data_IF_811039219966
#
_entry.id   IF_811039219966
#
_cell.length_a   1.000
_cell.length_b   1.000
_cell.length_c   1.000
_cell.angle_alpha   90.00
_cell.angle_beta   90.00
_cell.angle_gamma   90.00
#
_symmetry.space_group_name_H-M   'P 1'
#
loop_
_entity.id
_entity.type
_entity.pdbx_description
1 polymer ?
#
# COMPACT_ATOMS: atom_id res chain seq x y z
N UNK A 1 4.83 9.53 12.32
CA UNK A 1 3.64 10.08 11.54
C UNK A 1 2.79 8.53 11.54
N UNK A 2 1.52 8.56 11.74
CA UNK A 2 0.38 7.57 11.51
C UNK A 2 0.24 7.41 9.84
N UNK A 3 0.24 6.70 9.25
CA UNK A 3 -0.13 6.03 7.88
C UNK A 3 -0.82 4.86 7.65
N UNK A 4 -1.75 4.89 6.56
CA UNK A 4 -2.68 4.08 6.79
C UNK A 4 -2.83 3.79 5.09
N UNK A 5 -2.41 2.30 4.96
CA UNK A 5 -2.64 1.82 3.27
C UNK A 5 -3.84 0.92 3.19
N UNK A 6 -5.03 0.89 3.08
CA UNK A 6 -6.15 -0.24 2.65
C UNK A 6 -6.64 -0.46 1.30
N UNK A 7 -6.99 -1.90 1.48
CA UNK A 7 -7.63 -2.37 -0.05
C UNK A 7 -8.26 -3.36 0.35
N UNK A 8 -8.93 -3.96 -0.89
CA UNK A 8 -9.65 -5.06 -1.23
C UNK A 8 -8.70 -6.20 -1.00
N UNK A 9 -8.71 -7.55 -0.78
CA UNK A 9 -8.23 -8.94 -0.91
C UNK A 9 -7.67 -8.81 -2.22
N UNK A 10 -6.64 -9.52 -1.86
CA UNK A 10 -5.57 -9.78 -3.71
C UNK A 10 -5.49 -8.20 -4.44
N UNK A 11 -5.03 -6.85 -3.97
CA UNK A 11 -4.84 -6.28 -4.78
C UNK A 11 -3.24 -6.04 -4.37
N UNK A 12 -2.77 -6.85 -3.81
CA UNK A 12 -1.05 -6.55 -2.96
C UNK A 12 -1.00 -5.29 -2.06
N UNK A 13 -1.02 -5.39 -1.08
CA UNK A 13 -0.66 -5.05 0.09
C UNK A 13 0.44 -5.38 0.62
N UNK A 14 0.69 -6.30 0.63
CA UNK A 14 1.90 -6.96 1.37
C UNK A 14 2.91 -6.88 0.48
N UNK A 15 2.55 -6.68 -0.75
CA UNK A 15 4.05 -6.33 -1.96
C UNK A 15 4.20 -5.18 -1.13
N UNK A 16 3.52 -4.11 -0.90
CA UNK A 16 3.62 -2.40 -0.89
C UNK A 16 4.18 -2.63 0.28
N UNK A 17 3.46 -2.84 1.86
CA UNK A 17 4.27 -3.12 2.92
C UNK A 17 5.49 -3.44 2.98
N UNK A 18 5.86 -5.01 2.13
CA UNK A 18 7.33 -5.03 2.60
C UNK A 18 8.22 -4.68 1.20
N UNK A 19 7.89 -3.47 0.39
CA UNK A 19 8.79 -2.81 -0.52
C UNK A 19 8.95 -1.53 0.09
N UNK A 20 8.00 -0.78 1.22
CA UNK A 20 8.00 0.44 2.00
C UNK A 20 9.45 -0.23 2.57
N UNK A 21 9.24 -1.15 3.71
CA UNK A 21 9.60 -2.12 4.58
C UNK A 21 11.09 -1.97 4.14
N UNK A 22 11.62 -2.87 3.13
CA UNK A 22 12.98 -2.87 2.40
C UNK A 22 13.34 -1.27 1.76
N UNK A 23 12.83 -0.69 1.41
CA UNK A 23 13.55 0.29 0.93
C UNK A 23 13.72 1.69 2.33
N UNK A 24 12.75 1.99 3.21
CA UNK A 24 13.55 2.10 4.74
C UNK A 24 14.53 1.82 5.44
N UNK A 25 14.58 0.08 5.12
CA UNK A 25 15.96 -0.66 5.85
C UNK A 25 16.98 0.02 4.83
N UNK A 26 17.15 -0.15 3.66
CA UNK A 26 18.15 -0.11 2.97
C UNK A 26 18.05 1.52 2.55
N UNK A 27 17.49 2.60 3.18
CA UNK A 27 17.83 3.94 1.99
C UNK A 27 17.60 4.03 0.89
N UNK A 28 17.13 3.52 0.20
CA UNK A 28 16.22 3.00 -1.42
C UNK A 28 15.29 3.62 -1.53
N UNK A 29 14.37 3.25 -2.48
CA UNK A 29 13.48 3.94 -3.31
C UNK A 29 12.36 2.28 -3.73
N UNK A 30 11.48 2.71 -2.72
CA UNK A 30 9.76 2.24 -3.95
C UNK A 30 8.69 3.26 -4.15
N UNK A 31 8.53 2.47 -5.53
CA UNK A 31 7.60 3.28 -6.10
C UNK A 31 8.16 4.57 -6.67
N UNK A 32 7.64 5.61 -6.22
CA UNK A 32 7.54 7.10 -6.81
C UNK A 32 8.39 7.80 -5.53
N UNK A 33 8.56 6.95 -4.09
CA UNK A 33 9.40 7.37 -2.78
C UNK A 33 10.93 6.83 -2.70
N UNK A 34 11.14 7.94 -1.95
CA UNK A 34 13.20 7.47 -1.35
C UNK A 34 13.09 7.82 -0.05
N UNK A 35 13.92 6.52 0.72
CA UNK A 35 14.43 6.92 1.83
C UNK A 35 15.37 7.56 1.89
N UNK A 36 15.59 8.88 2.36
CA UNK A 36 17.02 9.30 2.44
C UNK A 36 18.56 8.84 3.01
N UNK A 37 17.48 8.16 3.52
CA UNK A 37 18.69 7.46 4.71
C UNK A 37 18.18 5.76 5.40
N UNK A 38 19.00 4.74 5.78
CA UNK A 38 18.35 3.72 5.91
C UNK A 38 18.10 3.82 7.65
N UNK A 39 16.99 3.26 7.68
CA UNK A 39 15.70 3.44 9.09
C UNK A 39 15.52 2.03 9.42
N UNK A 40 16.02 2.27 10.83
CA UNK A 40 15.49 0.39 11.61
C UNK A 40 13.77 0.24 10.94
N UNK A 41 13.52 -0.94 10.87
CA UNK A 41 12.41 -1.40 10.69
C UNK A 41 11.98 -2.34 11.20
N UNK A 42 10.20 -2.55 11.96
CA UNK A 42 9.79 -3.80 12.77
C UNK A 42 8.46 -3.58 11.71
N UNK A 43 8.26 -5.12 10.99
CA UNK A 43 7.68 -5.70 10.09
C UNK A 43 6.81 -6.43 11.23
N UNK A 44 5.32 -6.39 11.59
CA UNK A 44 5.03 -7.26 12.17
C UNK A 44 3.62 -8.22 10.90
N UNK A 45 3.80 -9.30 10.67
CA UNK A 45 3.09 -9.75 10.28
C UNK A 45 2.01 -10.81 10.71
N UNK A 46 0.59 -10.65 10.45
CA UNK A 46 -0.55 -11.50 11.29
C UNK A 46 -1.20 -12.44 9.91
N UNK A 47 -0.56 -12.79 8.89
CA UNK A 47 -1.59 -13.12 7.78
C UNK A 47 -0.98 -14.27 6.94
N UNK A 48 0.46 -14.30 6.70
CA UNK A 48 1.09 -14.74 5.85
C UNK A 48 2.19 -15.84 6.39
N UNK A 49 2.39 -17.15 5.56
CA UNK A 49 3.10 -18.35 6.07
C UNK A 49 4.72 -17.62 5.87
N UNK A 50 5.14 -17.85 6.70
CA UNK A 50 6.59 -17.44 7.22
C UNK A 50 7.23 -17.29 5.76
N UNK A 51 7.64 -19.45 5.01
CA UNK A 51 8.23 -19.73 3.92
C UNK A 51 7.82 -18.26 2.70
N UNK A 52 6.55 -18.05 2.74
CA UNK A 52 6.09 -17.42 1.57
C UNK A 52 6.95 -15.93 2.15
N UNK A 53 6.47 -14.84 2.98
CA UNK A 53 7.08 -13.95 3.62
C UNK A 53 8.73 -13.54 3.28
N UNK A 54 9.46 -14.79 3.87
CA UNK A 54 10.61 -14.89 2.94
C UNK A 54 11.07 -15.33 1.91
N UNK A 55 10.51 -16.06 0.42
CA UNK A 55 10.44 -16.23 -0.43
C UNK A 55 10.33 -14.40 -1.03
N UNK A 56 9.32 -13.65 -0.72
CA UNK A 56 9.13 -12.34 -1.26
C UNK A 56 10.22 -11.37 -0.84
N UNK A 57 10.75 -11.74 0.75
CA UNK A 57 11.89 -10.51 0.35
C UNK A 57 12.82 -11.20 -0.05
N UNK A 58 13.18 -12.52 -0.33
CA UNK A 58 14.28 -12.59 -1.24
C UNK A 58 14.36 -12.31 -2.52
N UNK A 59 13.09 -12.52 -3.26
CA UNK A 59 13.21 -11.49 -4.54
C UNK A 59 13.16 -9.81 -4.59
N UNK A 60 12.61 -9.43 -3.35
CA UNK A 60 12.75 -8.24 -3.08
C UNK A 60 14.56 -7.90 -3.08
N UNK A 61 14.92 -8.30 -2.28
CA UNK A 61 16.52 -8.63 -2.26
C UNK A 61 17.40 -8.59 -3.31
N UNK A 62 16.84 -9.55 -4.22
CA UNK A 62 17.70 -9.85 -5.50
C UNK A 62 17.63 -9.07 -6.39
N UNK A 63 16.18 -8.12 -6.36
CA UNK A 63 15.45 -7.14 -7.33
C UNK A 63 16.02 -5.72 -6.38
N UNK A 64 16.61 -5.70 -6.03
CA UNK A 64 17.10 -4.35 -5.65
C UNK A 64 18.66 -4.18 -5.54
N UNK A 65 19.22 -2.77 -5.84
CA UNK A 65 20.53 -2.70 -5.79
C UNK A 65 21.41 -1.98 -4.48
N UNK A 66 20.06 -2.06 -3.92
CA UNK A 66 20.91 -1.89 -1.90
C UNK A 66 20.23 -2.93 -1.07
N UNK A 67 20.89 -3.06 -0.31
CA UNK A 67 20.40 -4.38 0.90
C UNK A 67 20.45 -3.69 2.15
N UNK A 68 19.56 -3.90 2.73
CA UNK A 68 19.13 -3.28 4.16
C UNK A 68 20.71 -2.69 4.81
N UNK A 69 20.68 -1.54 4.98
CA UNK A 69 21.86 -1.12 6.35
C UNK A 69 21.87 -0.87 7.39
N UNK A 70 20.01 -0.51 7.85
CA UNK A 70 19.78 -0.86 9.15
C UNK A 70 18.67 -1.92 9.20
N UNK A 71 18.18 -2.39 10.99
CA UNK A 71 17.93 -3.35 11.10
C UNK A 71 16.26 -3.52 10.17
N UNK A 72 16.53 -4.30 9.62
CA UNK A 72 14.75 -5.25 9.33
C UNK A 72 14.44 -6.36 10.14
N UNK A 73 13.84 -5.92 11.03
CA UNK A 73 12.73 -7.31 12.15
C UNK A 73 11.44 -7.50 11.45
N UNK A 74 11.70 -8.95 11.59
CA UNK A 74 10.15 -9.61 11.29
C UNK A 74 9.65 -10.37 12.00
N UNK A 75 8.07 -10.02 12.55
CA UNK A 75 7.52 -11.01 13.73
C UNK A 75 6.28 -11.46 13.25
N UNK A 76 6.77 -12.68 13.07
CA UNK A 76 4.98 -13.32 12.22
C UNK A 76 4.73 -14.58 12.71
N UNK A 77 3.63 -15.04 13.07
CA UNK A 77 3.18 -16.14 14.22
C UNK A 77 3.63 -17.52 13.75
N UNK A 78 4.03 -17.72 12.74
CA UNK A 78 4.57 -18.89 12.06
C UNK A 78 6.11 -19.32 12.89
N UNK A 79 6.69 -18.23 13.55
CA UNK A 79 8.14 -18.30 14.01
C UNK A 79 7.88 -17.98 15.52
N UNK A 80 6.78 -18.06 16.10
CA UNK A 80 6.67 -17.75 17.71
C UNK A 80 5.85 -18.26 18.28
N UNK A 81 6.59 -19.29 19.35
CA UNK A 81 6.19 -20.06 20.47
C UNK A 81 4.78 -19.88 21.40
N UNK A 82 4.85 -18.31 21.00
CA UNK A 82 3.42 -17.74 21.71
C UNK A 82 2.37 -17.63 20.82
N UNK A 83 2.46 -18.09 19.57
CA UNK A 83 1.07 -17.09 18.92
C UNK A 83 1.19 -15.86 17.96
N UNK A 84 0.10 -15.84 17.58
CA UNK A 84 -0.08 -14.35 16.88
C UNK A 84 -0.46 -13.41 17.95
N UNK A 85 0.63 -12.53 18.04
CA UNK A 85 0.24 -10.80 19.01
C UNK A 85 -0.94 -10.45 18.34
N UNK A 86 -1.48 -10.18 19.50
CA UNK A 86 -2.85 -8.75 19.81
C UNK A 86 -2.72 -7.25 19.74
N UNK A 87 -1.99 -6.53 19.16
CA UNK A 87 -2.15 -5.22 19.56
C UNK A 87 -3.11 -4.30 20.02
N UNK A 88 -4.08 -5.01 20.13
CA UNK A 88 -5.50 -5.01 21.31
C UNK A 88 -5.41 -4.61 22.16
N UNK A 89 -4.18 -5.88 22.83
CA UNK A 89 -3.91 -5.93 24.54
C UNK A 89 -2.69 -5.57 24.70
N UNK A 90 -2.85 -4.39 26.24
CA UNK A 90 -1.89 -3.81 26.56
C UNK A 90 -0.34 -4.76 26.83
N UNK A 91 -0.36 -5.98 27.11
CA UNK A 91 0.35 -7.00 27.62
C UNK A 91 1.38 -7.18 26.22
N UNK A 92 0.29 -7.28 25.31
CA UNK A 92 1.38 -7.61 23.93
C UNK A 92 1.78 -6.58 23.08
N UNK A 93 1.24 -5.23 23.56
CA UNK A 93 1.92 -3.83 23.22
C UNK A 93 3.68 -4.05 24.08
N UNK A 94 3.24 -4.23 25.38
CA UNK A 94 4.73 -4.12 25.80
C UNK A 94 5.90 -5.26 26.12
N UNK A 95 4.79 -6.17 24.90
CA UNK A 95 6.17 -7.48 24.92
C UNK A 95 6.84 -6.77 23.27
N UNK A 96 6.44 -5.70 22.67
CA UNK A 96 6.99 -5.47 21.50
C UNK A 96 8.38 -4.55 21.91
N UNK A 97 7.93 -3.83 23.02
CA UNK A 97 8.87 -2.89 23.88
C UNK A 97 10.63 -2.68 23.80
N UNK A 98 10.79 -4.17 23.81
CA UNK A 98 12.22 -4.71 23.61
C UNK A 98 13.08 -4.64 22.13
N UNK A 99 12.28 -4.49 21.56
CA UNK A 99 12.50 -4.97 19.85
C UNK A 99 11.98 -3.19 19.42
N UNK A 100 12.14 -2.23 20.28
CA UNK A 100 11.78 -0.94 19.15
C UNK A 100 13.11 -0.11 19.65
N UNK A 101 14.03 -1.05 19.75
CA UNK A 101 15.25 -0.14 20.17
C UNK A 101 15.77 -0.56 18.56
N UNK A 102 16.26 0.68 18.18
CA UNK A 102 16.85 1.08 17.11
C UNK A 102 15.89 1.21 15.62
N UNK A 103 14.59 0.95 16.13
CA UNK A 103 13.70 0.87 15.10
C UNK A 103 12.42 2.63 15.01
N UNK A 104 12.94 3.03 13.82
CA UNK A 104 11.94 4.36 13.36
C UNK A 104 10.66 3.99 12.67
N UNK A 105 10.75 2.71 11.64
CA UNK A 105 9.06 2.10 11.03
C UNK A 105 8.78 1.30 11.71
N UNK A 106 7.47 1.22 12.04
CA UNK A 106 6.80 0.11 12.56
C UNK A 106 5.53 -0.48 11.40
N UNK A 107 5.32 -1.36 10.89
CA UNK A 107 4.77 -1.90 9.59
C UNK A 107 3.78 -2.74 10.94
N UNK A 108 2.51 -2.69 10.57
CA UNK A 108 1.41 -3.37 10.96
C UNK A 108 0.43 -4.22 9.94
N UNK A 109 0.99 -5.67 9.34
CA UNK A 109 0.23 -6.09 8.33
C UNK A 109 -0.70 -7.69 8.65
N UNK A 110 -1.43 -7.63 9.10
CA UNK A 110 -2.57 -6.36 8.46
C UNK A 110 -3.44 -6.32 10.31
N UNK A 111 -4.29 -5.22 10.32
CA UNK A 111 -4.89 -4.32 11.68
C UNK A 111 -6.22 -5.55 11.61
N UNK A 112 -6.67 -5.69 10.71
CA UNK A 112 -7.41 -7.14 10.68
C UNK A 112 -7.11 -8.15 11.87
N UNK A 113 -6.35 -8.90 11.98
CA UNK A 113 -5.71 -9.96 12.14
C UNK A 113 -5.01 -9.75 13.53
N UNK A 114 -4.22 -8.65 13.64
CA UNK A 114 -3.44 -8.05 14.76
C UNK A 114 -3.96 -7.25 15.70
N UNK A 115 -5.45 -7.05 15.39
CA UNK A 115 -6.45 -6.88 16.48
C UNK A 115 -7.75 -7.35 16.56
N UNK A 116 -7.67 -8.31 17.74
CA UNK A 116 -8.54 -8.78 17.61
C UNK A 116 -9.67 -8.99 19.02
N UNK A 117 -8.99 -8.09 19.99
CA UNK A 117 -10.01 -8.06 20.76
C UNK A 117 -10.95 -6.27 20.60
N UNK A 118 -12.30 -6.50 21.25
CA UNK A 118 -13.12 -5.55 20.55
C UNK A 118 -13.75 -6.13 19.09
N UNK A 119 -14.69 -5.39 19.01
CA UNK A 119 -15.17 -5.29 17.95
C UNK A 119 -15.02 -4.60 16.70
N UNK A 120 -14.60 -4.77 15.50
CA UNK A 120 -14.11 -3.74 14.82
C UNK A 120 -14.90 -2.68 14.06
N UNK A 121 -16.06 -2.73 14.26
CA UNK A 121 -16.82 -2.13 13.83
C UNK A 121 -17.15 -0.86 14.54
N UNK A 122 -16.87 -0.57 15.94
CA UNK A 122 -16.94 0.06 17.20
C UNK A 122 -15.96 0.84 17.39
N UNK A 123 -15.60 2.19 17.46
CA UNK A 123 -14.92 2.76 17.78
C UNK A 123 -13.97 2.36 18.67
N UNK A 124 -14.97 2.17 19.68
CA UNK A 124 -14.29 1.65 21.21
C UNK A 124 -12.91 0.60 21.04
N UNK A 125 -13.24 -0.68 19.89
CA UNK A 125 -12.42 -1.32 19.42
C UNK A 125 -11.10 -1.11 18.84
N UNK A 126 -11.00 0.11 18.56
CA UNK A 126 -9.74 0.93 18.18
C UNK A 126 -8.98 1.83 19.12
N UNK A 127 -9.74 1.91 19.75
CA UNK A 127 -8.92 2.76 20.91
C UNK A 127 -7.35 2.77 21.19
N UNK A 128 -7.49 1.05 22.00
CA UNK A 128 -6.32 0.95 22.45
C UNK A 128 -5.10 0.87 21.69
N UNK A 129 -5.12 0.80 19.99
CA UNK A 129 -4.41 0.62 18.91
C UNK A 129 -4.17 2.19 18.03
N UNK A 130 -5.07 3.27 18.61
CA UNK A 130 -4.82 3.77 18.45
C UNK A 130 -3.83 5.08 19.60
N UNK A 131 -4.72 4.31 20.95
CA UNK A 131 -3.58 5.16 22.01
C UNK A 131 -1.96 4.92 21.82
N UNK A 132 -2.23 3.29 21.38
CA UNK A 132 -0.90 2.42 20.99
C UNK A 132 0.40 3.64 19.69
N UNK A 133 -0.43 3.07 18.82
CA UNK A 133 0.22 4.37 17.65
C UNK A 133 0.42 5.78 17.75
N UNK A 134 -0.19 6.50 18.59
CA UNK A 134 0.14 7.96 19.41
C UNK A 134 1.42 7.73 20.07
N UNK A 135 1.64 6.82 21.34
CA UNK A 135 2.68 6.51 22.04
C UNK A 135 3.66 6.46 21.19
N UNK A 136 4.09 4.99 19.92
CA UNK A 136 5.26 5.55 18.93
C UNK A 136 5.20 6.43 18.25
N UNK A 137 4.25 7.29 17.93
CA UNK A 137 5.20 8.60 17.40
C UNK A 137 5.50 9.72 18.22
N UNK A 138 4.62 9.21 19.50
CA UNK A 138 5.41 10.64 20.27
C UNK A 138 7.03 10.21 20.85
N UNK A 139 7.10 8.89 20.74
CA UNK A 139 8.70 7.97 21.16
C UNK A 139 9.25 8.62 19.48
N UNK A 140 8.96 9.52 18.45
CA UNK A 140 9.61 8.91 17.16
C UNK A 140 9.65 8.60 15.98
N UNK A 141 8.81 7.78 16.40
CA UNK A 141 8.43 6.49 15.42
C UNK A 141 7.01 6.81 14.21
N UNK A 142 7.01 6.07 13.31
CA UNK A 142 6.15 6.19 11.92
C UNK A 142 5.29 4.65 12.20
N UNK A 143 4.08 4.93 12.35
CA UNK A 143 3.69 3.31 12.24
C UNK A 143 2.63 3.06 10.40
N UNK A 144 2.60 2.35 10.02
CA UNK A 144 2.08 1.94 8.78
C UNK A 144 1.52 0.96 9.07
N UNK A 145 -0.26 1.20 9.51
CA UNK A 145 -1.44 0.12 9.19
C UNK A 145 -1.59 -0.30 8.11
N UNK A 146 -1.69 -1.50 7.67
CA UNK A 146 -2.07 -2.22 6.76
C UNK A 146 -3.62 -2.82 6.62
N UNK A 147 -4.71 -2.08 6.10
CA UNK A 147 -5.49 -2.67 6.41
C UNK A 147 -6.92 -3.05 5.22
N UNK A 148 -7.94 -3.86 5.27
CA UNK A 148 -8.98 -4.30 4.28
C UNK A 148 -9.63 -2.96 3.86
N UNK A 149 -10.47 -3.37 2.67
CA UNK A 149 -11.26 -2.02 2.43
C UNK A 149 -12.70 -2.86 3.09
N UNK A 150 -13.82 -2.53 3.20
CA UNK A 150 -14.87 -2.99 3.56
C UNK A 150 -15.83 -3.61 2.13
N UNK A 151 -17.19 -4.13 2.10
CA UNK A 151 -17.94 -4.36 0.95
C UNK A 151 -17.65 -3.10 -0.47
N UNK A 152 -18.13 -2.02 0.53
CA UNK A 152 -18.33 -0.49 -0.40
C UNK A 152 -17.39 0.04 -1.14
N UNK A 153 -16.01 -0.77 -0.63
CA UNK A 153 -14.77 -0.17 -1.21
C UNK A 153 -13.78 0.57 0.04
N UNK A 154 -14.34 1.41 0.75
CA UNK A 154 -13.91 2.22 2.03
C UNK A 154 -13.21 1.34 2.56
N UNK A 155 -12.73 2.53 3.72
CA UNK A 155 -11.61 1.23 4.67
C UNK A 155 -12.91 0.79 5.62
N UNK A 156 -12.71 -0.46 5.78
CA UNK A 156 -13.58 -1.54 6.96
C UNK A 156 -13.11 -1.02 8.62
N UNK A 157 -14.51 -1.03 8.56
CA UNK A 157 -14.95 -0.55 9.88
C UNK A 157 -15.15 1.23 10.18
N UNK A 158 -14.76 1.76 11.42
CA UNK A 158 -15.44 3.00 12.10
C UNK A 158 -14.33 4.23 10.90
N UNK A 159 -15.14 5.13 10.86
CA UNK A 159 -14.20 6.45 10.47
C UNK A 159 -13.74 7.19 11.08
N UNK A 160 -13.88 6.68 12.58
CA UNK A 160 -13.08 7.76 13.58
C UNK A 160 -11.31 6.90 13.37
N UNK A 161 -11.15 5.75 12.66
CA UNK A 161 -9.52 5.52 12.77
C UNK A 161 -8.99 6.60 11.94
N UNK A 162 -8.99 7.41 11.03
CA UNK A 162 -8.81 8.51 10.11
C UNK A 162 -8.68 9.76 10.72
N UNK A 163 -9.32 10.17 12.35
CA UNK A 163 -8.91 11.21 12.87
C UNK A 163 -8.05 11.49 13.22
N UNK A 164 -6.58 10.14 13.76
CA UNK A 164 -5.37 10.23 14.44
C UNK A 164 -4.06 10.27 13.34
N UNK A 165 -4.87 9.66 12.04
CA UNK A 165 -4.07 9.27 11.00
C UNK A 165 -3.39 10.56 10.34
N UNK A 166 -1.98 10.40 9.72
CA UNK A 166 -1.68 12.09 9.08
C UNK A 166 -1.59 11.62 8.13
N UNK A 167 -1.70 10.58 6.98
CA UNK A 167 -1.48 10.24 5.73
C UNK A 167 -2.84 9.04 6.03
N UNK A 168 -3.66 8.74 4.26
CA UNK A 168 -4.41 7.60 4.72
C UNK A 168 -4.22 7.30 3.14
N UNK A 169 -3.94 6.16 2.32
CA UNK A 169 -3.50 5.84 1.11
C UNK A 169 -4.72 4.54 0.90
N UNK A 170 -5.51 4.76 -0.51
CA UNK A 170 -6.51 3.82 -0.97
C UNK A 170 -5.76 2.70 -1.61
N UNK A 171 -5.25 1.77 -2.22
CA UNK A 171 -5.06 0.90 -3.30
C UNK A 171 -6.20 0.24 -3.91
N UNK A 172 -6.51 1.05 -5.26
CA UNK A 172 -7.57 0.57 -6.13
C UNK A 172 -7.06 -0.50 -7.24
N UNK A 173 -7.96 -1.54 -7.46
CA UNK A 173 -7.29 -2.09 -8.81
C UNK A 173 -7.77 -1.31 -9.96
N UNK A 174 -6.93 -1.15 -11.22
CA UNK A 174 -7.27 -0.70 -12.21
C UNK A 174 -8.82 -1.30 -12.86
N UNK A 175 -9.46 -0.73 -13.59
CA UNK A 175 -10.74 -1.02 -14.36
C UNK A 175 -10.79 -2.25 -15.25
N UNK A 176 -9.61 -2.17 -15.85
CA UNK A 176 -9.44 -3.56 -16.84
C UNK A 176 -8.07 -4.39 -16.04
N UNK A 177 -8.34 -4.31 -14.79
CA UNK A 177 -7.44 -5.34 -14.16
C UNK A 177 -7.88 -7.22 -14.34
N UNK A 178 -6.62 -7.97 -14.64
CA UNK A 178 -6.91 -9.02 -15.07
C UNK A 178 -6.42 -9.90 -13.93
N UNK A 179 -6.34 -10.91 -13.64
CA UNK A 179 -6.37 -12.10 -12.11
C UNK A 179 -4.46 -12.56 -12.59
N UNK A 180 -4.43 -12.45 -14.46
CA UNK A 180 -2.94 -12.99 -14.55
C UNK A 180 -2.20 -12.06 -14.43
N UNK A 181 -2.31 -10.67 -14.24
CA UNK A 181 -1.60 -9.55 -14.15
C UNK A 181 -0.72 -9.69 -13.24
N UNK A 182 -1.17 -10.11 -12.05
CA UNK A 182 0.00 -10.37 -10.74
C UNK A 182 -0.83 -9.24 -9.57
N UNK A 183 0.27 -8.03 -9.68
CA UNK A 183 0.46 -7.15 -8.61
C UNK A 183 0.27 -5.91 -9.37
N UNK A 184 -1.02 -5.40 -9.55
CA UNK A 184 -1.26 -4.37 -10.39
C UNK A 184 -2.40 -3.31 -9.30
N UNK A 185 -2.05 -2.14 -9.00
CA UNK A 185 -2.81 -0.86 -8.39
C UNK A 185 -2.77 0.47 -8.80
N UNK A 186 -3.51 1.44 -8.56
CA UNK A 186 -3.71 2.34 -8.35
C UNK A 186 -3.36 3.36 -7.34
N UNK A 187 -2.70 4.06 -6.56
CA UNK A 187 -2.04 4.43 -5.59
C UNK A 187 -2.67 6.01 -5.24
N UNK A 188 -4.20 5.95 -4.51
CA UNK A 188 -4.78 7.28 -3.86
C UNK A 188 -4.69 8.10 -2.70
N UNK A 189 -4.36 9.37 -2.91
CA UNK A 189 -4.36 9.47 -1.28
C UNK A 189 -5.75 10.04 -0.76
N UNK A 190 -6.36 9.70 0.09
CA UNK A 190 -7.36 10.06 0.64
C UNK A 190 -7.03 11.29 1.67
N UNK A 191 -6.10 11.15 2.30
CA UNK A 191 -5.77 12.51 3.41
C UNK A 191 -4.20 11.95 3.20
N UNK A 192 -3.54 13.50 3.35
CA UNK A 192 -2.33 13.80 3.34
C UNK A 192 -1.68 14.59 4.09
N UNK A 193 -1.83 14.86 5.16
CA UNK A 193 -1.65 15.93 6.02
C UNK A 193 0.18 16.20 6.04
N UNK A 194 0.33 17.60 4.86
CA UNK A 194 1.69 17.86 5.06
C UNK A 194 2.69 17.57 3.91
N UNK A 195 1.51 16.51 3.24
CA UNK A 195 1.67 16.86 1.19
C UNK A 195 0.99 17.45 0.61
N UNK A 196 1.20 18.09 -0.66
CA UNK A 196 0.83 19.19 -1.20
C UNK A 196 1.15 19.25 -2.74
N UNK A 197 0.25 19.21 -3.44
CA UNK A 197 1.02 19.54 -5.16
C UNK A 197 0.80 17.89 -5.90
N UNK A 198 1.94 17.90 -6.37
CA UNK A 198 2.55 16.88 -7.32
C UNK A 198 2.56 15.65 -6.43
N UNK A 199 2.68 15.75 -5.01
CA UNK A 199 3.10 14.29 -3.97
C UNK A 199 2.00 13.97 -3.88
N UNK A 200 0.95 13.98 -3.92
CA UNK A 200 -0.41 13.80 -3.89
C UNK A 200 -0.97 13.32 -4.87
N UNK A 201 -0.77 13.59 -6.18
CA UNK A 201 -0.95 13.26 -7.21
C UNK A 201 -1.27 11.45 -7.42
N UNK A 202 -2.60 10.75 -8.04
CA UNK A 202 -2.47 9.10 -7.81
C UNK A 202 -1.40 8.96 -9.36
N UNK A 203 -1.26 7.99 -8.73
CA UNK A 203 -0.15 7.23 -10.02
C UNK A 203 -0.92 5.48 -9.93
N UNK A 204 -0.27 4.73 -10.96
CA UNK A 204 -0.63 3.29 -10.99
C UNK A 204 1.08 2.35 -10.70
N UNK A 205 0.72 1.42 -10.18
CA UNK A 205 2.01 0.80 -10.28
C UNK A 205 1.52 -0.45 -10.53
N UNK A 206 2.58 -1.07 -11.25
CA UNK A 206 2.64 -2.84 -11.90
C UNK A 206 3.99 -3.11 -11.47
N UNK A 207 3.65 -4.60 -10.45
CA UNK A 207 5.37 -5.66 -10.69
C UNK A 207 5.27 -6.28 -11.72
N UNK A 208 6.13 -6.53 -12.35
CA UNK A 208 6.55 -7.47 -13.64
C UNK A 208 7.75 -8.49 -12.93
N UNK A 209 7.94 -9.60 -13.42
CA UNK A 209 9.10 -10.03 -13.17
C UNK A 209 10.02 -10.62 -14.39
N UNK A 210 11.09 -10.24 -14.47
CA UNK A 210 11.77 -10.39 -15.86
C UNK A 210 12.22 -11.26 -15.86
N UNK A 211 12.66 -11.80 -17.35
CA UNK A 211 13.32 -13.07 -17.74
C UNK A 211 14.02 -14.15 -16.79
N UNK A 212 15.39 -12.95 -15.87
CA UNK A 212 16.45 -13.37 -14.91
C UNK A 212 15.38 -13.39 -13.79
N UNK A 213 14.41 -13.43 -13.52
CA UNK A 213 13.94 -13.47 -12.28
C UNK A 213 13.94 -12.49 -11.41
N UNK A 214 14.15 -10.91 -11.75
CA UNK A 214 14.17 -9.99 -10.65
C UNK A 214 12.97 -9.48 -10.81
N UNK A 215 12.33 -9.06 -10.21
CA UNK A 215 11.13 -8.34 -9.97
C UNK A 215 11.19 -6.52 -10.28
N UNK A 216 10.68 -5.47 -10.80
CA UNK A 216 10.39 -4.56 -11.49
C UNK A 216 9.01 -3.89 -11.26
N UNK A 217 8.70 -2.58 -10.85
CA UNK A 217 8.19 -2.04 -10.85
C UNK A 217 7.53 -0.53 -11.56
N UNK A 218 6.98 -0.63 -12.46
CA UNK A 218 6.44 0.09 -13.46
C UNK A 218 5.38 1.59 -12.85
N UNK A 219 5.79 2.37 -12.69
CA UNK A 219 5.52 3.41 -12.04
C UNK A 219 4.98 4.64 -13.25
N UNK A 220 3.63 5.05 -13.26
CA UNK A 220 2.62 5.58 -14.36
C UNK A 220 1.66 6.90 -13.72
N UNK A 221 1.76 7.79 -13.36
CA UNK A 221 0.89 9.22 -13.36
C UNK A 221 -0.55 8.49 -13.99
N UNK A 222 -1.79 8.35 -12.97
CA UNK A 222 -2.60 8.27 -13.09
C UNK A 222 -3.81 8.48 -14.16
N UNK A 223 -3.58 9.47 -14.47
CA UNK A 223 -3.93 10.52 -15.28
C UNK A 223 -3.30 9.90 -16.70
N UNK A 224 -2.05 9.79 -17.03
CA UNK A 224 -0.93 9.39 -18.32
C UNK A 224 -1.89 7.70 -18.40
N UNK A 225 -1.50 6.95 -17.67
CA UNK A 225 -2.08 5.85 -17.72
C UNK A 225 -3.59 5.64 -18.29
N UNK A 226 -4.54 6.66 -17.68
CA UNK A 226 -5.68 6.61 -18.31
C UNK A 226 -5.71 7.34 -19.82
N UNK A 227 -5.06 8.32 -19.97
CA UNK A 227 -5.36 8.81 -21.74
C UNK A 227 -4.48 7.52 -22.44
N UNK A 228 -3.42 6.71 -22.20
CA UNK A 228 -3.11 5.71 -23.05
C UNK A 228 -4.59 4.36 -23.35
N UNK A 229 -4.83 4.10 -21.95
CA UNK A 229 -6.01 3.33 -21.99
C UNK A 229 -6.96 3.07 -22.66
N UNK A 230 -7.60 4.92 -22.58
CA UNK A 230 -8.75 5.26 -23.67
C UNK A 230 -8.42 5.21 -25.31
N UNK A 231 -7.22 6.02 -25.37
CA UNK A 231 -6.92 5.83 -26.65
C UNK A 231 -6.50 4.73 -27.18
N UNK A 232 -5.86 3.76 -26.56
CA UNK A 232 -6.30 2.09 -26.97
C UNK A 232 -7.30 1.54 -27.85
N UNK A 233 -8.33 1.75 -26.67
CA UNK A 233 -9.56 0.96 -27.04
C UNK A 233 -10.51 2.18 -28.07
N UNK A 234 -10.35 3.16 -28.23
CA UNK A 234 -10.89 4.32 -29.18
C UNK A 234 -10.38 3.71 -30.73
N UNK A 235 -8.78 3.19 -30.36
CA UNK A 235 -8.31 2.93 -31.83
C UNK A 235 -8.55 1.62 -32.36
N UNK A 236 -8.84 0.74 -31.23
CA UNK A 236 -9.73 -0.50 -31.48
C UNK A 236 -11.32 -0.39 -32.11
N UNK A 237 -12.00 0.64 -31.87
CA UNK A 237 -13.19 1.67 -32.40
C UNK A 237 -14.34 1.10 -31.13
N UNK A 238 -13.68 1.22 -30.17
CA UNK A 238 -14.78 0.88 -28.73
C UNK A 238 -15.36 2.90 -28.39
N UNK A 239 -16.41 2.38 -28.07
CA UNK A 239 -17.41 4.09 -28.25
C UNK A 239 -16.57 4.35 -26.36
N UNK A 240 -16.92 5.81 -26.54
CA UNK A 240 -16.49 6.43 -25.17
C UNK A 240 -17.44 6.05 -23.81
N UNK A 241 -19.13 5.53 -24.55
CA UNK A 241 -19.78 4.83 -23.34
C UNK A 241 -19.11 3.38 -22.94
N UNK A 242 -18.65 2.81 -23.73
CA UNK A 242 -18.45 1.37 -23.48
C UNK A 242 -16.89 1.40 -22.77
N UNK A 243 -16.13 2.38 -22.85
CA UNK A 243 -14.54 2.29 -22.44
C UNK A 243 -14.74 3.23 -21.01
N UNK A 244 -16.19 4.16 -21.17
CA UNK A 244 -16.56 4.37 -19.40
C UNK A 244 -17.12 3.29 -18.53
N UNK A 245 -17.47 2.20 -18.95
CA UNK A 245 -17.93 1.31 -17.67
C UNK A 245 -16.94 0.21 -18.05
N UNK A 246 -16.10 -0.16 -19.20
CA UNK A 246 -14.68 -1.61 -18.92
C UNK A 246 -13.83 -0.45 -17.95
N UNK A 247 -13.82 0.76 -17.96
CA UNK A 247 -12.53 0.90 -17.26
C UNK A 247 -13.46 1.77 -15.73
N UNK A 248 -14.43 1.27 -15.63
CA UNK A 248 -15.02 1.83 -14.31
C UNK A 248 -14.62 3.32 -14.02
N UNK A 249 -15.12 4.19 -15.26
CA UNK A 249 -14.75 6.15 -15.60
C UNK A 249 -15.97 6.83 -15.12
N UNK A 250 -15.85 8.12 -15.10
CA UNK A 250 -17.32 8.63 -15.55
C UNK A 250 -17.06 9.34 -16.89
N UNK A 251 -17.92 9.33 -17.65
CA UNK A 251 -18.07 9.58 -19.07
C UNK A 251 -17.02 10.91 -19.20
N UNK A 252 -17.48 12.03 -18.41
CA UNK A 252 -16.51 13.20 -18.07
C UNK A 252 -15.17 12.78 -18.57
N UNK A 253 -14.62 12.02 -17.45
CA UNK A 253 -13.07 11.31 -17.39
C UNK A 253 -12.64 10.90 -18.63
N UNK A 254 -13.31 9.99 -19.40
CA UNK A 254 -13.11 9.29 -20.76
C UNK A 254 -13.07 10.67 -21.97
N UNK A 255 -13.70 11.22 -21.76
CA UNK A 255 -14.37 12.73 -22.67
C UNK A 255 -12.73 13.58 -22.86
N UNK A 256 -12.82 14.25 -21.37
CA UNK A 256 -10.95 14.51 -21.16
C UNK A 256 -9.86 13.80 -21.14
N UNK A 257 -9.60 12.46 -21.01
CA UNK A 257 -8.82 11.50 -21.81
C UNK A 257 -8.94 11.37 -22.94
N UNK A 258 -9.56 11.28 -24.00
CA UNK A 258 -9.78 11.28 -25.38
C UNK A 258 -8.94 12.74 -25.74
N UNK A 259 -9.73 13.69 -25.54
CA UNK A 259 -9.34 14.56 -25.87
C UNK A 259 -7.68 14.89 -25.69
N UNK A 260 -7.01 14.78 -24.10
CA UNK A 260 -5.55 14.95 -24.17
C UNK A 260 -4.94 13.59 -25.30
N UNK A 261 -5.29 12.56 -25.55
CA UNK A 261 -4.91 11.38 -25.86
C UNK A 261 -4.67 11.88 -27.67
N UNK A 262 -5.68 12.99 -28.01
CA UNK A 262 -6.01 13.37 -29.68
C UNK A 262 -4.57 14.62 -29.68
N UNK A 263 -4.30 15.75 -28.45
CA UNK A 263 -3.47 16.38 -28.45
C UNK A 263 -2.06 16.26 -28.40
N UNK A 264 -2.23 14.53 -27.97
CA UNK A 264 -0.77 13.96 -27.91
C UNK A 264 -0.70 13.16 -28.93
N UNK A 265 -1.13 13.22 -29.63
CA UNK A 265 -1.21 12.45 -31.29
C UNK A 265 -1.42 10.98 -31.27
N UNK A 266 -1.88 10.14 -30.13
CA UNK A 266 -2.15 8.79 -30.00
C UNK A 266 -3.36 8.66 -30.33
N UNK A 267 -4.28 9.34 -31.20
CA UNK A 267 -5.70 8.93 -31.79
C UNK A 267 -5.82 10.01 -32.46
N UNK A 268 -5.99 9.25 -33.92
CA UNK A 268 -7.08 10.17 -35.18
C UNK A 268 -8.22 10.68 -34.57
N UNK A 269 -8.41 11.58 -34.67
CA UNK A 269 -9.93 12.24 -34.40
C UNK A 269 -10.20 11.82 -35.53
N UNK A 270 -11.17 11.22 -35.62
CA UNK A 270 -12.43 11.31 -37.20
C UNK A 270 -13.30 12.01 -37.23
#
# INVERSE_FOLDING_TARGET
>A
GLCMVYAPRGVGKTHFSLGVSYAVASGGSFLTWEAPSPRGVLFIDGEMPAAVLRERLARIAVSSDREPAAPLWIVTPDLQDRGMIDLSRQDDQEALEPFLAGVELIVVDNLSTLCRTGRENEGEGWLPVQAWGLRQRAAGRSVLFIHHAGKGGQQRGTSRREDVLDTVISLRRPGDYSPDQGAIFEVHFEKARGLYGDETKPFEAKLTTTPDGRQEWAVKPLEQSTVEKVAGLLSEGISQIEIAEMLGLTRGAVSKAAKKAAEQGLVRVS
#
